data_IF_334332681285
#
_entry.id   IF_334332681285
#
_cell.length_a   1.000
_cell.length_b   1.000
_cell.length_c   1.000
_cell.angle_alpha   90.00
_cell.angle_beta   90.00
_cell.angle_gamma   90.00
#
_symmetry.space_group_name_H-M   'P 1'
#
loop_
_entity.id
_entity.type
_entity.pdbx_description
1 polymer ?
#
# COMPACT_ATOMS: atom_id res chain seq x y z
N UNK A 1 -53.19 -6.20 -16.50
CA UNK A 1 -51.90 -6.39 -16.43
C UNK A 1 -50.89 -5.62 -16.85
N UNK A 2 -50.39 -3.85 -16.66
CA UNK A 2 -49.52 -3.67 -16.73
C UNK A 2 -49.13 -2.92 -15.76
N UNK A 3 -49.63 -2.91 -14.10
CA UNK A 3 -49.01 -2.86 -13.09
C UNK A 3 -47.49 -3.40 -12.84
N UNK A 4 -47.42 -4.59 -12.68
CA UNK A 4 -46.80 -5.24 -12.13
C UNK A 4 -45.01 -5.15 -13.04
N UNK A 5 -45.33 -5.61 -13.91
CA UNK A 5 -44.11 -5.00 -14.85
C UNK A 5 -43.19 -3.60 -13.98
N UNK A 6 -43.59 -2.67 -14.22
CA UNK A 6 -43.13 -1.13 -13.89
C UNK A 6 -42.79 -1.28 -12.52
N UNK A 7 -43.25 -1.92 -11.38
CA UNK A 7 -42.66 -2.27 -10.39
C UNK A 7 -41.47 -2.78 -10.24
N UNK A 8 -41.16 -3.64 -10.71
CA UNK A 8 -39.68 -4.35 -10.61
C UNK A 8 -38.54 -3.44 -11.29
N UNK A 9 -39.52 -3.20 -12.56
CA UNK A 9 -38.32 -1.84 -13.11
C UNK A 9 -37.84 -1.00 -12.46
N UNK A 10 -39.05 -0.48 -12.33
CA UNK A 10 -38.36 0.68 -11.32
C UNK A 10 -37.58 0.73 -9.77
N UNK A 11 -37.52 -0.30 -9.30
CA UNK A 11 -37.20 -1.11 -7.86
C UNK A 11 -35.70 -1.35 -8.16
N UNK A 12 -35.62 -1.94 -9.51
CA UNK A 12 -34.46 -2.03 -9.98
C UNK A 12 -33.43 -0.56 -10.35
N UNK A 13 -33.86 0.41 -10.89
CA UNK A 13 -32.80 1.79 -10.96
C UNK A 13 -32.74 2.13 -9.56
N UNK A 14 -33.21 2.39 -8.77
CA UNK A 14 -33.54 2.97 -7.51
C UNK A 14 -32.72 2.11 -6.68
N UNK A 15 -32.38 0.48 -7.10
CA UNK A 15 -31.33 0.12 -5.36
C UNK A 15 -29.88 0.38 -6.95
N UNK A 16 -29.95 0.86 -8.06
CA UNK A 16 -28.58 0.80 -8.45
C UNK A 16 -27.89 2.10 -8.27
N UNK A 17 -29.43 3.31 -8.00
CA UNK A 17 -28.96 5.08 -7.65
C UNK A 17 -28.34 4.86 -6.41
N UNK A 18 -29.07 4.04 -5.28
CA UNK A 18 -28.77 3.81 -3.68
C UNK A 18 -27.40 3.36 -3.51
N UNK A 19 -27.76 2.29 -4.27
CA UNK A 19 -25.73 1.16 -4.32
C UNK A 19 -24.55 2.15 -5.33
N UNK A 20 -24.83 2.80 -5.80
CA UNK A 20 -23.74 3.72 -6.18
C UNK A 20 -23.46 5.52 -5.47
N UNK A 21 -24.52 5.71 -4.73
CA UNK A 21 -24.45 6.55 -3.23
C UNK A 21 -23.63 6.61 -2.71
N UNK A 22 -24.02 4.83 -2.37
CA UNK A 22 -23.15 4.07 -0.78
C UNK A 22 -21.69 3.78 -1.24
N UNK A 23 -21.81 3.45 -2.37
CA UNK A 23 -20.06 3.13 -2.71
C UNK A 23 -19.15 4.15 -3.22
N UNK A 24 -20.13 5.53 -3.88
CA UNK A 24 -19.14 6.34 -3.55
C UNK A 24 -18.76 7.32 -2.55
N UNK A 25 -20.00 6.92 -1.06
CA UNK A 25 -19.81 7.93 -0.08
C UNK A 25 -18.79 6.85 0.34
N UNK A 26 -18.34 5.66 0.40
CA UNK A 26 -17.48 4.83 1.02
C UNK A 26 -16.15 5.28 0.32
N UNK A 27 -16.10 5.37 -0.70
CA UNK A 27 -14.54 6.11 -1.17
C UNK A 27 -14.19 7.41 -0.82
N UNK A 28 -15.27 8.42 -0.92
CA UNK A 28 -14.82 9.56 0.21
C UNK A 28 -14.81 9.49 1.22
N UNK A 29 -15.32 8.99 1.92
CA UNK A 29 -14.81 8.13 3.53
C UNK A 29 -13.29 7.85 3.54
N UNK A 30 -13.15 7.05 2.57
CA UNK A 30 -11.46 6.49 2.81
C UNK A 30 -10.71 7.52 2.35
N UNK A 31 -10.92 8.51 1.31
CA UNK A 31 -10.14 9.46 1.42
C UNK A 31 -9.61 10.32 2.07
N UNK A 32 -10.91 10.81 2.63
CA UNK A 32 -10.78 12.04 3.73
C UNK A 32 -10.43 11.32 4.69
N UNK A 33 -10.57 9.77 5.36
CA UNK A 33 -9.75 9.04 6.50
C UNK A 33 -7.79 9.38 6.39
N UNK A 34 -7.71 9.35 5.10
CA UNK A 34 -6.28 8.98 4.62
C UNK A 34 -5.44 10.67 4.25
N UNK A 35 -6.31 11.55 3.89
CA UNK A 35 -6.18 13.31 4.11
C UNK A 35 -5.82 13.64 5.47
N UNK A 36 -6.96 12.88 6.22
CA UNK A 36 -6.90 13.31 7.82
C UNK A 36 -5.92 12.74 8.55
N UNK A 37 -5.24 12.04 8.35
CA UNK A 37 -4.06 11.22 9.09
C UNK A 37 -2.93 12.11 8.95
N UNK A 38 -2.60 11.85 7.35
CA UNK A 38 -1.66 13.16 6.51
C UNK A 38 -1.71 14.20 7.53
N UNK A 39 -2.57 15.20 7.50
CA UNK A 39 -2.66 16.65 7.70
C UNK A 39 -2.72 16.39 9.46
N UNK A 40 -2.92 15.84 10.13
CA UNK A 40 -2.52 15.29 11.38
C UNK A 40 -1.60 14.58 12.19
N UNK A 41 -0.87 14.11 11.03
CA UNK A 41 0.64 13.54 11.15
C UNK A 41 1.55 14.99 10.88
N UNK A 42 1.41 15.60 9.62
CA UNK A 42 2.44 16.90 9.23
C UNK A 42 1.88 17.74 10.67
N UNK A 43 0.74 17.75 11.31
CA UNK A 43 0.95 19.04 12.18
C UNK A 43 1.40 18.63 13.17
N UNK A 44 1.19 17.39 14.08
CA UNK A 44 1.89 16.62 15.29
C UNK A 44 3.17 16.82 14.88
N UNK A 45 4.20 16.85 14.17
CA UNK A 45 5.37 16.53 13.50
C UNK A 45 6.14 17.95 13.51
N UNK A 46 5.42 18.78 12.58
CA UNK A 46 5.73 20.06 12.45
C UNK A 46 5.63 21.38 14.13
N UNK A 47 4.52 20.63 14.50
CA UNK A 47 4.06 21.77 15.87
C UNK A 47 5.27 20.94 17.05
N UNK A 48 4.96 20.25 17.46
CA UNK A 48 6.10 19.34 18.30
C UNK A 48 7.64 19.97 18.11
N UNK A 49 8.30 20.17 16.93
CA UNK A 49 9.44 20.08 16.38
C UNK A 49 9.80 21.80 16.56
N UNK A 50 8.72 23.18 16.11
CA UNK A 50 8.55 24.24 16.01
C UNK A 50 8.99 24.32 17.52
N UNK A 51 7.74 23.88 18.86
CA UNK A 51 7.65 24.17 20.01
C UNK A 51 9.02 23.99 20.40
N UNK A 52 9.86 22.78 19.98
CA UNK A 52 11.48 22.41 20.58
C UNK A 52 12.50 23.84 20.20
N UNK A 53 12.25 23.82 18.54
CA UNK A 53 13.43 24.91 18.17
C UNK A 53 12.78 25.77 18.07
N UNK A 54 11.54 26.57 17.89
CA UNK A 54 11.58 28.31 17.84
C UNK A 54 11.55 27.85 15.98
N UNK A 55 11.73 27.42 15.07
CA UNK A 55 12.66 27.96 13.90
C UNK A 55 10.92 26.42 12.64
N UNK A 56 11.01 27.70 12.07
CA UNK A 56 9.90 27.29 11.09
C UNK A 56 9.95 26.05 10.06
N UNK A 57 11.14 26.64 9.73
CA UNK A 57 12.30 25.83 8.78
C UNK A 57 12.79 24.08 9.19
N UNK A 58 13.12 24.26 10.50
CA UNK A 58 13.12 22.87 10.84
C UNK A 58 11.93 21.75 11.38
N UNK A 59 11.10 22.85 11.49
CA UNK A 59 9.45 21.90 11.75
C UNK A 59 9.60 21.60 10.28
N UNK A 60 9.35 22.41 9.18
CA UNK A 60 8.79 22.01 7.53
C UNK A 60 10.04 20.66 7.26
N UNK A 61 11.51 20.71 7.96
CA UNK A 61 11.99 19.65 7.43
C UNK A 61 11.71 18.39 8.12
N UNK A 62 11.86 18.28 9.46
CA UNK A 62 11.42 16.87 9.65
C UNK A 62 10.48 16.74 9.43
N UNK A 63 8.59 17.19 8.70
CA UNK A 63 7.79 16.88 8.32
C UNK A 63 8.32 16.32 7.13
N UNK A 64 9.08 16.40 6.39
CA UNK A 64 9.54 15.64 4.97
C UNK A 64 10.66 14.14 5.60
N UNK A 65 11.21 14.63 6.53
CA UNK A 65 12.28 13.51 6.72
C UNK A 65 11.78 12.09 6.92
N UNK A 66 10.92 12.19 7.49
CA UNK A 66 9.92 10.89 8.05
C UNK A 66 9.58 9.60 6.60
N UNK A 67 8.44 10.27 5.51
CA UNK A 67 8.77 9.81 4.30
C UNK A 67 9.85 9.29 3.53
N UNK A 68 11.28 10.42 3.54
CA UNK A 68 12.35 10.16 3.16
C UNK A 68 12.99 9.57 3.47
N UNK A 69 13.22 9.21 4.48
CA UNK A 69 13.61 7.80 5.50
C UNK A 69 12.97 6.46 5.58
N UNK A 70 12.09 6.72 5.33
CA UNK A 70 10.99 5.16 5.16
C UNK A 70 11.28 4.87 3.78
N UNK A 71 11.09 5.68 2.83
CA UNK A 71 11.60 5.48 1.32
C UNK A 71 13.09 4.84 1.33
N UNK A 72 13.93 5.21 1.89
CA UNK A 72 15.07 4.79 2.36
C UNK A 72 15.86 3.83 2.33
N UNK A 73 15.66 3.55 3.56
CA UNK A 73 15.42 2.44 4.20
C UNK A 73 14.59 1.08 3.40
N UNK A 74 13.26 1.15 3.02
CA UNK A 74 12.56 0.57 2.11
C UNK A 74 13.67 0.06 0.88
N UNK A 75 14.09 1.13 0.44
CA UNK A 75 15.28 1.02 -0.87
C UNK A 75 16.13 0.23 -0.54
N UNK A 76 17.41 0.32 0.34
CA UNK A 76 18.45 -0.59 1.31
C UNK A 76 17.89 -2.16 1.81
N UNK A 77 16.44 -1.75 2.14
CA UNK A 77 16.11 -3.24 2.53
C UNK A 77 15.78 -4.68 1.29
N UNK A 78 15.20 -3.85 0.47
CA UNK A 78 15.07 -4.71 -0.97
C UNK A 78 16.13 -4.85 -1.80
N UNK A 79 17.13 -4.03 -1.23
CA UNK A 79 18.58 -4.14 -2.33
C UNK A 79 19.74 -4.94 -1.29
N UNK A 80 19.17 -5.47 -0.09
CA UNK A 80 20.05 -6.17 0.83
C UNK A 80 18.74 -7.50 0.67
N UNK A 81 17.59 -7.60 0.41
CA UNK A 81 17.26 -9.10 0.41
C UNK A 81 17.56 -9.36 -0.83
N UNK A 82 17.49 -8.78 -1.92
CA UNK A 82 18.27 -9.33 -3.16
C UNK A 82 19.82 -10.19 -3.28
N UNK A 83 20.36 -9.06 -2.43
CA UNK A 83 21.66 -9.95 -2.66
C UNK A 83 21.79 -10.95 -1.55
N UNK A 84 20.78 -11.65 -0.77
CA UNK A 84 20.91 -12.16 -0.22
C UNK A 84 20.19 -13.70 -0.89
N UNK A 85 19.15 -13.19 -1.36
CA UNK A 85 18.49 -13.85 -2.32
C UNK A 85 19.38 -14.57 -3.72
N UNK A 86 19.70 -13.94 -4.27
CA UNK A 86 21.04 -14.20 -5.32
C UNK A 86 21.99 -15.11 -4.78
N UNK A 87 22.63 -14.90 -3.34
CA UNK A 87 23.24 -15.86 -2.79
C UNK A 87 22.65 -17.54 -2.38
N UNK A 88 21.41 -17.74 -1.82
CA UNK A 88 20.55 -19.12 -1.98
C UNK A 88 20.34 -19.70 -2.77
N UNK A 89 20.43 -18.97 -4.46
CA UNK A 89 19.52 -19.33 -5.81
C UNK A 89 21.30 -20.01 -6.25
N UNK A 90 22.21 -19.77 -5.93
CA UNK A 90 23.72 -20.06 -6.46
C UNK A 90 23.69 -21.39 -5.37
N UNK A 91 23.09 -21.98 -4.39
CA UNK A 91 23.56 -23.04 -3.79
C UNK A 91 22.49 -23.87 -3.79
N UNK A 92 21.68 -23.85 -4.62
CA UNK A 92 20.99 -25.01 -4.94
C UNK A 92 20.82 -25.19 -6.46
N UNK A 93 22.00 -25.39 -7.17
CA UNK A 93 22.29 -25.26 -8.72
C UNK A 93 23.17 -26.08 -8.80
N UNK A 94 23.75 -27.27 -7.96
CA UNK A 94 24.69 -28.27 -7.71
C UNK A 94 24.12 -29.60 -8.33
N UNK A 95 24.06 -29.79 -9.84
CA UNK A 95 23.41 -30.55 -10.31
C UNK A 95 24.87 -31.82 -10.33
N UNK A 96 23.79 -32.52 -9.23
CA UNK A 96 24.90 -34.34 -9.17
C UNK A 96 24.55 -34.73 -10.28
N UNK A 97 25.51 -34.46 -10.90
CA UNK A 97 25.68 -35.28 -12.52
C UNK A 97 27.14 -36.25 -11.98
N UNK A 98 27.09 -36.98 -12.40
CA UNK A 98 28.14 -38.53 -12.15
C UNK A 98 27.72 -39.57 -11.06
N UNK A 99 26.64 -39.93 -10.93
CA UNK A 99 27.10 -41.65 -10.59
C UNK A 99 26.29 -42.69 -11.71
N UNK A 100 26.78 -42.81 -12.70
CA UNK A 100 26.75 -43.69 -13.47
C UNK A 100 26.74 -45.09 -13.37
N UNK A 101 25.80 -45.90 -13.64
CA UNK A 101 26.09 -47.19 -14.09
C UNK A 101 24.66 -47.68 -15.21
N UNK A 102 25.34 -48.09 -16.14
CA UNK A 102 24.34 -49.00 -17.05
C UNK A 102 23.69 -50.26 -16.25
N UNK A 103 22.86 -50.33 -16.16
CA UNK A 103 22.41 -51.83 -15.65
C UNK A 103 22.23 -53.11 -17.02
N UNK A 104 22.52 -53.46 -17.16
CA UNK A 104 22.82 -54.30 -18.34
C UNK A 104 21.92 -55.47 -18.07
N UNK A 105 21.43 -56.11 -19.41
CA UNK A 105 21.36 -57.72 -19.19
C UNK A 105 19.83 -57.82 -19.88
#
# INVERSE_FOLDING_TARGET
MGSMAKFNFKNGYQLRIILSKEVQRREEYAMIKTISFAIAHFTVAFSVTFALTGSVVIGGLVALVEPTVNTVVYHFHEKLWDRIRARRARTQDDPQEMTGMPVGG
#
